data_IF_483888746986
#
_entry.id   IF_483888746986
#
_cell.length_a   1.000
_cell.length_b   1.000
_cell.length_c   1.000
_cell.angle_alpha   90.00
_cell.angle_beta   90.00
_cell.angle_gamma   90.00
#
_symmetry.space_group_name_H-M   'P 1'
#
loop_
_entity.id
_entity.type
_entity.pdbx_description
1 polymer ?
#
# COMPACT_ATOMS: atom_id res chain seq x y z
N UNK A 1 -0.28 4.24 -12.22
CA UNK A 1 0.48 3.90 -10.38
C UNK A 1 -0.61 4.59 -9.57
N UNK A 2 -1.14 4.28 -8.69
CA UNK A 2 -1.32 4.91 -7.73
C UNK A 2 -0.13 4.46 -6.47
N UNK A 3 0.53 5.52 -5.51
CA UNK A 3 1.07 5.66 -4.57
C UNK A 3 0.96 5.80 -3.15
N UNK A 4 1.20 5.32 -2.49
CA UNK A 4 0.25 5.42 -1.00
C UNK A 4 1.90 5.75 -0.07
N UNK A 5 2.00 6.25 0.59
CA UNK A 5 2.82 6.43 2.01
C UNK A 5 2.48 5.71 3.33
N UNK A 6 3.54 5.63 3.88
CA UNK A 6 3.17 5.04 5.45
C UNK A 6 3.12 6.06 6.29
N UNK A 7 2.47 5.77 7.66
CA UNK A 7 2.45 6.62 8.58
C UNK A 7 3.28 7.68 8.75
N UNK A 8 3.66 8.92 9.60
CA UNK A 8 4.71 9.85 9.63
C UNK A 8 5.12 10.63 7.84
N UNK A 9 4.63 9.91 6.72
CA UNK A 9 5.36 10.29 5.52
C UNK A 9 4.33 11.18 4.81
N UNK A 10 4.73 11.24 3.77
CA UNK A 10 3.55 12.17 2.86
C UNK A 10 4.43 11.99 1.17
N UNK A 11 3.31 12.37 -0.25
CA UNK A 11 3.59 12.29 -0.97
C UNK A 11 5.21 11.99 -1.67
N UNK A 12 5.72 13.90 -1.32
CA UNK A 12 7.23 14.19 -1.81
C UNK A 12 8.21 12.78 -1.76
N UNK A 13 8.13 11.82 -0.47
CA UNK A 13 8.98 10.98 0.08
C UNK A 13 8.82 9.69 -1.16
N UNK A 14 7.93 9.77 -1.78
CA UNK A 14 7.68 9.01 -2.99
C UNK A 14 8.23 9.10 -4.38
N UNK A 15 9.20 10.75 -4.44
CA UNK A 15 9.09 11.05 -5.97
C UNK A 15 10.03 10.46 -6.70
N UNK A 16 10.88 9.35 -6.18
CA UNK A 16 11.48 8.38 -6.37
C UNK A 16 11.42 7.77 -7.28
N UNK A 17 10.00 6.43 -6.78
CA UNK A 17 9.32 5.58 -7.15
C UNK A 17 8.35 6.66 -8.18
N UNK A 18 7.74 7.77 -8.29
CA UNK A 18 7.21 8.52 -9.05
C UNK A 18 8.20 8.53 -10.60
N UNK A 19 9.22 8.74 -10.69
CA UNK A 19 9.98 8.79 -11.23
C UNK A 19 10.62 7.80 -12.30
N UNK A 20 10.91 6.63 -11.27
CA UNK A 20 11.07 4.99 -12.31
C UNK A 20 9.60 4.65 -12.84
N UNK A 21 8.70 5.07 -12.62
CA UNK A 21 7.48 4.69 -13.59
C UNK A 21 7.17 5.84 -14.92
N UNK A 22 7.31 6.78 -14.76
CA UNK A 22 7.57 8.01 -15.78
C UNK A 22 8.61 7.07 -16.65
N UNK A 23 9.56 7.05 -15.64
CA UNK A 23 10.61 6.15 -17.06
C UNK A 23 10.42 4.91 -17.74
N UNK A 24 9.96 4.34 -16.75
CA UNK A 24 8.92 2.91 -17.58
C UNK A 24 7.78 3.05 -18.81
N UNK A 25 7.51 4.29 -18.61
CA UNK A 25 5.87 5.00 -19.19
C UNK A 25 4.82 4.25 -18.56
N UNK A 26 4.71 4.79 -17.26
CA UNK A 26 3.50 4.64 -16.15
C UNK A 26 3.39 5.58 -15.36
N UNK A 27 1.87 6.40 -16.27
CA UNK A 27 1.53 7.54 -15.35
C UNK A 27 1.49 7.33 -13.76
N UNK A 28 1.54 8.05 -12.79
CA UNK A 28 1.99 7.91 -11.73
C UNK A 28 1.51 9.46 -10.60
N UNK A 29 0.63 8.69 -9.52
CA UNK A 29 -0.28 9.40 -8.61
C UNK A 29 0.18 9.32 -7.41
N UNK A 30 0.96 10.03 -6.68
CA UNK A 30 1.34 10.26 -5.10
C UNK A 30 0.26 11.08 -4.70
N UNK A 31 -0.32 10.56 -3.36
CA UNK A 31 -0.95 11.61 -2.68
C UNK A 31 -0.85 11.40 -1.10
N UNK A 32 -0.99 12.77 -0.52
CA UNK A 32 -1.02 13.15 0.88
C UNK A 32 -2.33 12.21 1.35
N UNK A 33 -2.43 10.85 2.34
CA UNK A 33 -3.27 10.52 3.04
C UNK A 33 -4.38 11.28 4.08
N UNK A 34 -5.67 10.98 4.25
CA UNK A 34 -6.30 12.03 5.48
C UNK A 34 -4.79 11.81 6.30
N UNK A 35 -5.57 12.50 7.35
CA UNK A 35 -4.08 12.84 8.63
C UNK A 35 -2.73 12.83 8.17
N UNK A 36 -2.25 13.50 6.73
CA UNK A 36 -0.93 13.47 6.37
C UNK A 36 -0.40 14.51 5.75
N UNK A 37 0.68 14.93 5.64
CA UNK A 37 1.09 15.99 4.40
C UNK A 37 -0.17 17.16 4.51
N UNK A 38 0.19 17.52 3.44
CA UNK A 38 -0.93 18.79 2.76
C UNK A 38 -2.48 18.53 3.02
N UNK A 39 -2.87 17.12 3.32
CA UNK A 39 -4.33 16.80 3.77
C UNK A 39 -4.88 17.26 4.68
N UNK A 40 -6.18 18.10 4.54
CA UNK A 40 -6.77 18.88 5.78
C UNK A 40 -7.42 18.13 6.43
N UNK A 41 -8.01 16.77 5.67
CA UNK A 41 -9.05 15.80 6.71
C UNK A 41 -7.79 14.64 7.34
N UNK A 42 -8.98 14.59 8.75
CA UNK A 42 -8.29 13.35 9.91
C UNK A 42 -7.65 12.31 9.12
N UNK A 43 -7.22 11.14 9.64
CA UNK A 43 -7.08 10.13 9.61
C UNK A 43 -8.44 8.93 9.78
N UNK A 44 -8.55 8.31 8.95
CA UNK A 44 -9.58 7.38 9.57
C UNK A 44 -10.22 6.29 8.68
N UNK A 45 -11.42 5.38 9.05
CA UNK A 45 -11.85 4.07 8.07
C UNK A 45 -11.89 4.80 6.46
N UNK A 46 -12.28 6.69 6.66
CA UNK A 46 -12.80 6.73 4.91
C UNK A 46 -11.27 6.32 4.09
N UNK A 47 -10.30 6.59 4.32
CA UNK A 47 -9.09 6.29 3.75
C UNK A 47 -9.39 5.28 2.69
N UNK A 48 -9.79 4.52 2.87
CA UNK A 48 -9.93 3.06 1.86
C UNK A 48 -10.88 3.82 1.14
N UNK A 49 -11.76 4.22 0.86
CA UNK A 49 -12.32 4.77 -0.28
C UNK A 49 -11.79 5.95 -1.23
N UNK A 50 -10.91 6.48 -0.26
CA UNK A 50 -9.87 8.11 -1.13
C UNK A 50 -8.98 6.87 -1.51
N UNK A 51 -8.59 5.85 -1.64
CA UNK A 51 -8.17 4.97 -2.39
C UNK A 51 -8.68 4.76 -4.44
N UNK A 52 -9.65 4.20 -3.58
CA UNK A 52 -10.50 4.12 -4.72
C UNK A 52 -11.00 5.55 -5.87
N UNK A 53 -11.14 6.35 -5.08
CA UNK A 53 -11.26 7.52 -5.87
C UNK A 53 -9.95 7.98 -6.64
N UNK A 54 -8.92 7.83 -5.93
CA UNK A 54 -7.74 8.20 -6.97
C UNK A 54 -7.14 7.57 -8.04
N UNK A 55 -7.74 5.80 -7.34
CA UNK A 55 -7.73 4.86 -9.17
C UNK A 55 -8.44 4.67 -9.88
N UNK A 56 -9.75 5.43 -9.76
CA UNK A 56 -10.88 6.24 -11.00
C UNK A 56 -10.22 7.51 -11.96
N UNK A 57 -9.73 8.50 -10.52
CA UNK A 57 -9.27 9.62 -11.03
C UNK A 57 -8.20 9.27 -11.94
N UNK A 58 -6.71 8.43 -12.02
CA UNK A 58 -5.77 8.17 -12.86
C UNK A 58 -6.37 7.63 -13.76
N UNK A 59 -7.46 6.80 -14.20
CA UNK A 59 -8.01 5.86 -15.24
C UNK A 59 -8.83 6.48 -15.78
N UNK A 60 -8.96 8.20 -15.80
CA UNK A 60 -9.67 8.84 -16.41
C UNK A 60 -9.25 9.62 -17.09
N UNK A 61 -7.92 10.21 -16.96
CA UNK A 61 -6.83 10.47 -17.30
C UNK A 61 -6.57 10.28 -18.84
N UNK A 62 -6.56 10.98 -19.72
CA UNK A 62 -6.92 10.49 -21.12
C UNK A 62 -4.87 9.72 -21.89
N UNK A 63 -4.71 8.97 -22.28
CA UNK A 63 -3.79 8.05 -22.32
C UNK A 63 -3.47 7.06 -21.35
N UNK A 64 -4.52 6.65 -20.22
CA UNK A 64 -4.01 5.84 -19.39
C UNK A 64 -4.96 4.60 -19.35
N UNK A 65 -4.52 3.93 -19.52
CA UNK A 65 -5.32 2.43 -19.50
C UNK A 65 -6.16 2.27 -18.17
N UNK A 66 -7.72 2.68 -18.14
CA UNK A 66 -8.27 2.21 -16.75
C UNK A 66 -8.23 1.09 -16.28
N UNK A 67 -8.10 0.19 -16.61
CA UNK A 67 -7.99 -1.59 -16.30
C UNK A 67 -6.41 -1.93 -16.10
N UNK A 68 -5.58 -1.30 -16.06
CA UNK A 68 -4.27 -1.51 -15.64
C UNK A 68 -3.85 -0.34 -14.31
N UNK A 69 -4.90 0.47 -13.80
CA UNK A 69 -4.33 0.89 -12.50
C UNK A 69 -4.13 -0.23 -11.82
N UNK A 70 -3.02 0.22 -11.26
CA UNK A 70 -1.97 -0.35 -10.30
C UNK A 70 -1.62 0.58 -8.80
N UNK A 71 -1.45 -0.37 -8.17
CA UNK A 71 -1.26 0.49 -6.28
C UNK A 71 -0.36 -0.14 -5.64
N UNK A 72 1.01 0.87 -5.09
CA UNK A 72 1.88 0.16 -4.58
C UNK A 72 1.74 1.26 -3.14
N UNK A 73 1.82 0.45 -1.87
CA UNK A 73 1.86 0.77 -0.62
C UNK A 73 3.15 0.71 0.28
N UNK A 74 3.67 1.37 1.41
CA UNK A 74 4.27 0.92 2.30
C UNK A 74 4.11 0.74 3.62
N UNK A 75 4.12 0.06 4.57
CA UNK A 75 3.68 -0.11 6.25
C UNK A 75 2.01 0.46 5.89
N UNK A 76 1.78 1.29 6.69
CA UNK A 76 0.20 1.27 6.79
C UNK A 76 -0.31 1.97 5.16
N UNK A 77 0.33 2.82 4.42
CA UNK A 77 -0.25 2.71 2.92
C UNK A 77 0.02 1.14 2.48
N UNK A 78 0.48 0.29 2.65
CA UNK A 78 0.80 -1.30 2.33
C UNK A 78 -0.75 -2.04 2.81
N UNK A 79 -1.35 -1.72 4.29
CA UNK A 79 -2.80 -1.88 4.59
C UNK A 79 -3.30 -1.41 3.55
N UNK A 80 -3.45 -0.21 3.52
CA UNK A 80 -4.46 0.54 2.61
C UNK A 80 -4.72 -0.16 1.13
N UNK A 81 -3.26 -0.50 0.77
CA UNK A 81 -3.38 -0.69 -0.89
C UNK A 81 -3.93 -2.10 -0.60
N UNK A 82 -4.02 -3.05 0.17
CA UNK A 82 -4.64 -4.16 -0.20
C UNK A 82 -5.80 -4.04 0.42
N UNK A 83 -5.96 -3.81 1.20
CA UNK A 83 -7.59 -3.56 2.20
C UNK A 83 -8.86 -2.95 0.82
N UNK A 84 -8.20 -1.63 0.11
CA UNK A 84 -8.55 -0.76 -0.83
C UNK A 84 -8.52 -1.05 -2.00
N UNK A 85 -7.63 -2.21 -2.64
CA UNK A 85 -7.97 -3.13 -3.59
C UNK A 85 -8.55 -4.79 -3.46
N UNK A 86 -8.87 -4.88 -2.67
CA UNK A 86 -9.91 -6.16 -2.27
C UNK A 86 -10.96 -5.35 -2.70
N UNK A 87 -11.57 -4.31 -2.34
CA UNK A 87 -12.86 -3.61 -2.62
C UNK A 87 -13.23 -2.78 -3.38
N UNK A 88 -12.37 -2.73 -4.38
CA UNK A 88 -12.77 -1.54 -5.18
C UNK A 88 -11.97 -2.50 -6.95
N UNK A 89 -13.10 -2.58 -7.95
CA UNK A 89 -12.62 -2.98 -9.22
C UNK A 89 -12.00 -2.27 -10.14
N UNK A 90 -11.64 -0.87 -9.66
CA UNK A 90 -10.58 0.37 -10.04
C UNK A 90 -9.28 0.13 -9.84
N UNK A 91 -9.24 -1.13 -9.27
CA UNK A 91 -7.28 -1.07 -8.75
C UNK A 91 -6.94 -2.63 -9.54
N UNK A 92 -6.09 -3.35 -10.31
CA UNK A 92 -5.85 -4.52 -11.27
C UNK A 92 -4.92 -5.41 -10.57
N UNK A 93 -3.97 -4.63 -9.65
CA UNK A 93 -2.80 -5.00 -8.97
C UNK A 93 -2.47 -4.41 -7.75
N UNK A 94 -1.24 -4.75 -6.56
CA UNK A 94 -1.02 -4.78 -5.77
C UNK A 94 0.52 -4.46 -5.18
N UNK A 95 1.08 -3.95 -5.25
CA UNK A 95 2.61 -3.89 -4.80
C UNK A 95 2.51 -3.25 -2.81
N UNK A 96 2.39 -3.99 -2.02
CA UNK A 96 2.91 -3.93 -0.95
C UNK A 96 4.45 -3.90 0.05
N UNK A 97 4.37 -3.08 -0.31
CA UNK A 97 5.74 -3.16 1.29
C UNK A 97 6.10 -3.12 2.50
N UNK A 98 6.68 -4.37 3.22
CA UNK A 98 6.55 -4.21 4.36
C UNK A 98 5.19 -3.77 5.11
N UNK A 99 4.01 -4.25 4.24
CA UNK A 99 2.58 -3.86 4.64
C UNK A 99 2.42 -4.38 6.39
N UNK A 100 2.05 -3.16 6.74
CA UNK A 100 1.37 -3.23 8.47
C UNK A 100 0.29 -4.18 8.32
N UNK A 101 -0.02 -4.90 9.53
CA UNK A 101 -1.22 -5.43 9.65
C UNK A 101 -2.21 -4.59 10.61
N UNK A 102 -3.27 -5.25 10.99
CA UNK A 102 -4.49 -4.08 11.58
C UNK A 102 -3.67 -3.96 13.76
N UNK A 103 -3.32 -5.61 13.81
CA UNK A 103 -2.46 -5.49 15.10
C UNK A 103 -1.34 -4.54 15.15
N UNK A 104 0.05 -4.13 14.13
CA UNK A 104 0.92 -3.19 14.29
C UNK A 104 0.01 -2.08 14.46
N UNK A 105 -1.15 -1.42 13.87
CA UNK A 105 -1.49 -0.16 13.40
C UNK A 105 -2.18 -0.07 14.97
N UNK A 106 -3.24 -0.91 15.57
CA UNK A 106 -3.88 -0.71 16.76
C UNK A 106 -2.70 -0.59 18.07
N UNK A 107 -1.99 -1.43 17.69
CA UNK A 107 -0.17 -0.92 18.92
C UNK A 107 0.30 0.50 18.44
N UNK A 108 0.30 1.01 17.55
CA UNK A 108 0.58 2.37 17.08
C UNK A 108 -0.13 3.14 17.76
N UNK A 109 -1.16 3.26 17.29
CA UNK A 109 -2.42 4.29 17.79
C UNK A 109 -2.55 4.16 19.05
N UNK A 110 -2.55 3.10 19.89
CA UNK A 110 -2.69 3.40 21.46
C UNK A 110 -1.68 3.76 21.80
N UNK A 111 -0.68 3.63 21.39
CA UNK A 111 1.18 4.27 22.08
C UNK A 111 1.19 5.69 21.58
N UNK A 112 0.91 5.65 20.29
CA UNK A 112 0.77 7.18 20.28
C UNK A 112 2.14 7.54 19.51
N UNK A 113 1.92 6.20 18.59
CA UNK A 113 3.39 6.38 18.19
C UNK A 113 3.28 6.13 16.18
N UNK A 114 2.21 5.95 16.19
CA UNK A 114 1.56 5.91 14.94
C UNK A 114 1.13 8.17 14.37
N UNK A 115 1.94 8.37 13.83
CA UNK A 115 2.20 9.30 13.59
C UNK A 115 1.05 9.86 12.67
N UNK A 116 0.11 10.88 12.87
CA UNK A 116 -0.65 10.76 11.67
C UNK A 116 -1.69 12.29 12.84
N UNK A 117 -2.59 13.02 12.11
CA UNK A 117 -3.44 13.82 12.67
C UNK A 117 -4.78 13.03 12.50
N UNK A 118 -5.57 12.93 13.56
CA UNK A 118 -6.52 12.15 14.34
C UNK A 118 -7.00 12.34 15.29
N UNK A 119 -8.22 13.33 15.49
CA UNK A 119 -8.94 13.70 17.05
C UNK A 119 -9.42 12.39 17.67
N UNK A 120 -9.64 12.75 18.77
CA UNK A 120 -10.07 11.21 19.88
C UNK A 120 -11.44 10.73 19.42
N UNK A 121 -12.43 11.53 18.79
CA UNK A 121 -13.50 10.86 17.62
C UNK A 121 -12.82 9.87 16.65
N UNK A 122 -12.14 10.35 16.23
CA UNK A 122 -11.49 9.88 14.65
C UNK A 122 -10.40 8.56 15.25
N UNK A 123 -9.67 8.97 15.94
CA UNK A 123 -8.51 7.27 16.77
C UNK A 123 -9.81 6.37 17.16
N UNK A 124 -10.99 6.80 17.93
CA UNK A 124 -11.63 5.88 18.12
C UNK A 124 -12.66 5.30 17.31
N UNK A 125 -12.81 5.55 16.24
CA UNK A 125 -13.73 5.06 14.95
C UNK A 125 -12.93 4.17 14.22
N UNK A 126 -11.41 5.08 14.13
CA UNK A 126 -10.05 3.76 13.13
C UNK A 126 -9.37 2.78 14.18
N UNK A 127 -9.90 2.60 15.57
CA UNK A 127 -9.69 1.82 16.62
C UNK A 127 -10.75 0.47 16.26
N UNK A 128 -11.71 1.16 16.46
CA UNK A 128 -13.05 -0.10 16.40
C UNK A 128 -12.85 -0.21 14.94
N UNK A 129 -12.53 0.26 14.03
CA UNK A 129 -12.61 -0.23 12.50
C UNK A 129 -11.47 -1.29 12.26
N UNK A 130 -10.82 -0.93 12.80
CA UNK A 130 -9.28 -2.02 12.74
C UNK A 130 -9.41 -3.42 13.69
N UNK A 131 -10.28 -3.19 14.54
CA UNK A 131 -10.75 -4.45 15.36
C UNK A 131 -11.71 -5.53 14.73
N UNK A 132 -12.59 -4.78 13.97
CA UNK A 132 -13.20 -5.75 13.03
C UNK A 132 -12.64 -6.65 11.58
N UNK A 133 -11.30 -5.82 11.21
CA UNK A 133 -10.82 -6.09 9.91
C UNK A 133 -9.48 -7.41 10.06
N UNK A 134 -9.21 -7.83 8.95
CA UNK A 134 -8.34 -8.73 9.02
C UNK A 134 -7.90 -8.75 7.88
N UNK A 135 -6.07 -7.82 7.67
CA UNK A 135 -5.56 -7.92 6.58
C UNK A 135 -5.60 -9.40 5.86
N UNK A 136 -5.38 -10.64 6.29
CA UNK A 136 -5.31 -11.94 5.39
C UNK A 136 -6.68 -12.12 4.86
N UNK A 137 -7.77 -11.90 5.52
CA UNK A 137 -8.71 -11.81 5.01
C UNK A 137 -9.14 -10.84 3.67
N UNK A 138 -8.32 -9.72 3.73
CA UNK A 138 -8.42 -8.78 2.77
C UNK A 138 -7.33 -9.00 1.41
N UNK A 139 -6.69 -9.87 1.69
CA UNK A 139 -5.70 -10.79 1.16
C UNK A 139 -6.58 -11.50 0.42
N UNK A 140 -7.30 -12.70 0.80
CA UNK A 140 -8.03 -13.72 0.35
C UNK A 140 -9.38 -13.03 -0.94
N UNK A 141 -9.74 -11.65 -0.26
CA UNK A 141 -10.75 -11.59 -1.20
C UNK A 141 -10.00 -10.50 -2.37
N UNK A 142 -8.52 -10.49 -2.68
CA UNK A 142 -7.89 -10.11 -3.95
C UNK A 142 -8.13 -10.81 -4.83
N UNK A 143 -8.39 -12.38 -4.76
CA UNK A 143 -8.76 -13.08 -5.51
C UNK A 143 -7.49 -13.36 -6.25
N UNK A 144 -8.60 -13.52 -7.85
CA UNK A 144 -7.14 -12.68 -8.67
C UNK A 144 -6.42 -12.02 -9.32
N UNK A 145 -6.41 -11.11 -8.41
CA UNK A 145 -5.32 -9.74 -8.53
C UNK A 145 -3.84 -9.67 -8.07
N UNK A 146 -3.20 -9.63 -8.95
CA UNK A 146 -1.72 -9.76 -8.63
C UNK A 146 -1.71 -9.01 -7.56
N UNK A 147 -0.69 -10.18 -6.38
CA UNK A 147 -0.34 -9.42 -5.00
C UNK A 147 1.37 -9.51 -5.42
N UNK A 148 2.45 -8.42 -5.25
CA UNK A 148 3.37 -8.15 -4.98
C UNK A 148 4.06 -8.48 -3.35
N UNK A 149 4.27 -8.85 -2.72
CA UNK A 149 4.98 -8.21 -1.40
C UNK A 149 6.48 -8.78 -1.12
N UNK A 150 7.01 -7.35 -0.99
CA UNK A 150 8.59 -7.14 -0.43
C UNK A 150 8.79 -6.67 1.00
N UNK A 151 9.16 -7.32 1.42
CA UNK A 151 10.41 -7.36 3.21
C UNK A 151 11.18 -7.56 2.88
N UNK A 152 11.89 -6.85 4.08
CA UNK A 152 13.43 -6.54 4.70
C UNK A 152 13.30 -7.63 5.70
N UNK A 153 14.25 -8.27 6.04
CA UNK A 153 14.26 -9.31 7.26
C UNK A 153 14.56 -8.54 8.45
N UNK A 154 15.62 -7.40 7.97
CA UNK A 154 15.85 -6.98 9.27
C UNK A 154 14.99 -5.61 9.88
N UNK A 155 13.64 -5.56 9.27
CA UNK A 155 12.56 -4.88 9.89
C UNK A 155 12.66 -4.84 10.82
N UNK A 156 12.61 -3.64 11.89
CA UNK A 156 12.67 -3.52 13.27
C UNK A 156 11.09 -3.45 13.87
N UNK A 157 10.09 -2.90 13.05
CA UNK A 157 8.99 -2.49 13.24
C UNK A 157 7.73 -3.75 12.69
N UNK A 158 7.94 -4.43 11.96
CA UNK A 158 7.15 -5.68 11.86
C UNK A 158 8.06 -6.59 10.81
N UNK A 159 7.79 -8.19 11.86
CA UNK A 159 8.52 -8.81 11.48
C UNK A 159 8.42 -9.52 9.73
N UNK A 160 9.21 -9.88 8.85
CA UNK A 160 9.21 -9.88 7.98
C UNK A 160 8.30 -11.46 7.53
N UNK A 161 7.52 -12.32 8.66
CA UNK A 161 6.92 -13.52 9.16
C UNK A 161 5.83 -12.84 8.63
N UNK A 162 5.83 -12.06 8.94
CA UNK A 162 4.10 -11.74 8.38
C UNK A 162 3.52 -11.48 7.35
N UNK A 163 4.30 -11.27 6.21
CA UNK A 163 4.51 -11.24 4.66
C UNK A 163 4.61 -12.33 4.34
N UNK A 164 5.43 -13.48 4.49
CA UNK A 164 4.84 -14.67 4.62
C UNK A 164 4.14 -15.46 4.87
N UNK A 165 2.93 -14.69 6.14
CA UNK A 165 2.16 -15.06 6.12
C UNK A 165 0.97 -14.46 5.12
N UNK A 166 0.86 -13.94 5.10
CA UNK A 166 -0.28 -12.63 3.91
C UNK A 166 -0.06 -13.89 2.39
N UNK A 167 1.65 -13.95 2.23
CA UNK A 167 1.37 -14.40 1.02
C UNK A 167 1.05 -16.14 1.09
N UNK A 168 0.64 -16.87 2.05
CA UNK A 168 -0.10 -18.07 1.98
C UNK A 168 -1.13 -17.58 1.74
N UNK A 169 -2.04 -16.40 2.52
CA UNK A 169 -3.20 -16.20 1.94
C UNK A 169 -3.98 -16.11 0.63
N UNK A 170 -2.84 -15.17 -0.37
CA UNK A 170 -2.66 -15.08 -1.65
C UNK A 170 -3.45 -16.23 -2.51
N UNK A 171 -4.20 -15.77 -3.35
CA UNK A 171 -3.74 -16.35 -4.86
C UNK A 171 -3.17 -16.22 -5.45
N UNK A 172 -2.78 -16.68 -6.80
CA UNK A 172 -2.01 -16.61 -7.91
C UNK A 172 -2.88 -15.30 -8.71
N UNK A 173 -2.05 -14.73 -9.43
CA UNK A 173 -0.39 -14.46 -9.15
C UNK A 173 -0.29 -13.60 -7.81
N UNK A 174 0.64 -14.02 -7.25
CA UNK A 174 1.44 -13.88 -6.43
C UNK A 174 3.03 -13.75 -5.80
N UNK A 175 3.42 -12.90 -5.33
CA UNK A 175 5.25 -13.11 -5.62
C UNK A 175 5.23 -12.53 -3.95
N UNK A 176 6.64 -12.93 -3.31
CA UNK A 176 7.09 -12.64 -2.10
C UNK A 176 8.67 -12.42 -2.23
N UNK A 177 9.23 -11.14 -2.40
CA UNK A 177 10.46 -11.13 -2.26
C UNK A 177 10.85 -10.34 -0.68
N UNK A 178 11.74 -11.88 0.12
CA UNK A 178 12.61 -10.79 1.18
C UNK A 178 13.93 -11.31 1.03
N UNK A 179 14.14 -9.11 1.55
CA UNK A 179 15.60 -9.08 1.00
C UNK A 179 16.44 -9.28 2.34
N UNK A 180 17.42 -10.09 1.94
CA UNK A 180 18.32 -10.85 3.03
C UNK A 180 18.97 -9.93 4.66
N UNK A 181 18.44 -8.60 4.25
CA UNK A 181 18.47 -7.56 5.38
C UNK A 181 17.69 -6.17 5.29
N UNK A 182 18.49 -4.80 5.99
CA UNK A 182 17.84 -4.06 5.41
C UNK A 182 17.33 -3.52 6.94
N UNK A 183 16.33 -2.68 6.84
CA UNK A 183 15.30 -1.84 7.45
C UNK A 183 14.12 -1.54 7.48
N UNK A 184 12.78 -1.24 8.37
CA UNK A 184 11.37 -0.76 7.47
C UNK A 184 11.67 0.08 6.21
N UNK A 185 12.25 0.99 6.01
CA UNK A 185 12.41 1.70 4.94
C UNK A 185 13.20 0.91 3.84
N UNK A 186 13.88 0.47 4.00
CA UNK A 186 14.94 0.18 2.82
C UNK A 186 14.55 -0.11 1.68
N UNK A 187 13.57 -1.26 1.85
CA UNK A 187 13.00 -1.67 0.32
C UNK A 187 12.30 -1.08 -0.54
N UNK A 188 11.65 0.34 0.11
CA UNK A 188 10.55 1.53 -0.23
C UNK A 188 11.61 2.05 -1.40
N UNK A 189 12.62 2.34 -0.78
CA UNK A 189 13.79 3.61 -1.56
C UNK A 189 14.64 3.17 -2.61
N UNK A 190 14.56 1.12 -2.75
CA UNK A 190 15.81 0.33 -3.29
C UNK A 190 15.36 0.72 -5.35
N UNK A 191 16.11 1.17 -5.48
CA UNK A 191 15.95 0.67 -7.25
C UNK A 191 15.83 0.09 -7.94
N UNK A 192 15.89 -1.22 -7.36
CA UNK A 192 16.61 -2.31 -7.95
C UNK A 192 14.85 -3.14 -8.32
N UNK A 193 14.47 -2.67 -6.58
CA UNK A 193 13.36 -3.28 -6.30
C UNK A 193 12.07 -2.20 -7.01
N UNK A 194 12.27 -1.49 -6.84
CA UNK A 194 11.19 -0.55 -7.81
C UNK A 194 11.38 -0.82 -8.93
N UNK A 195 11.95 -1.30 -10.38
CA UNK A 195 12.38 -1.46 -12.00
C UNK A 195 11.65 -3.40 -11.69
N UNK A 196 12.19 -4.09 -10.32
CA UNK A 196 11.62 -5.06 -10.42
C UNK A 196 9.91 -5.20 -10.30
N UNK A 197 9.22 -4.39 -9.78
CA UNK A 197 8.08 -4.19 -9.02
C UNK A 197 7.26 -3.44 -10.85
N UNK A 198 7.53 -2.68 -11.47
CA UNK A 198 7.29 -2.58 -12.59
C UNK A 198 7.58 -3.57 -13.85
N UNK A 199 8.54 -4.28 -13.62
CA UNK A 199 8.34 -5.09 -14.82
C UNK A 199 7.84 -6.44 -14.17
N UNK A 200 7.59 -6.63 -13.42
CA UNK A 200 6.72 -7.97 -12.47
C UNK A 200 5.24 -7.31 -13.05
N UNK A 201 4.60 -6.52 -12.56
CA UNK A 201 3.44 -5.84 -12.81
C UNK A 201 3.33 -5.94 -14.18
N UNK A 202 3.59 -5.52 -14.96
CA UNK A 202 3.66 -5.62 -16.80
C UNK A 202 3.45 -6.79 -17.12
N UNK A 203 3.92 -8.02 -16.58
CA UNK A 203 4.18 -9.20 -16.95
C UNK A 203 2.49 -9.99 -16.49
N UNK A 204 2.16 -9.36 -15.32
CA UNK A 204 0.97 -10.12 -14.99
C UNK A 204 -0.19 -9.36 -14.93
N UNK A 205 -0.22 -8.40 -15.60
CA UNK A 205 -1.73 -7.58 -16.24
C UNK A 205 -2.10 -7.52 -17.46
N UNK A 206 -0.69 -8.09 -18.28
CA UNK A 206 -0.54 -8.06 -19.88
C UNK A 206 -1.15 -9.40 -20.08
N UNK A 207 -1.89 -10.39 -19.57
CA UNK A 207 -2.30 -11.55 -19.78
C UNK A 207 -3.84 -11.54 -18.83
#
# INVERSE_FOLDING_TARGET
>A
MVIIHGAGSRKENHGDFGRACAAAGWAALAYDQRGHGASEEEMGPAALGDLGRMARFVGSIDDVDPDRVCVRGSSMGGFVAIHGAATSDAIRAVVAICPAGEQHLLQGLRSGSLEMRAGPQARAALEAWLGEHDLRQAVELLGAKPLLLIHARGDERIASEWSEELYRHAAEPRKLIVLPGGHHHSAQHDAELQGLSLRWLERTISN
#
